data_IF_623972025890
#
_entry.id   IF_623972025890
#
_cell.length_a   1.000
_cell.length_b   1.000
_cell.length_c   1.000
_cell.angle_alpha   90.00
_cell.angle_beta   90.00
_cell.angle_gamma   90.00
#
_symmetry.space_group_name_H-M   'P 1'
#
loop_
_entity.id
_entity.type
_entity.pdbx_description
1 polymer ?
#
# COMPACT_ATOMS: atom_id res chain seq x y z
N UNK A 1 26.88 -7.97 13.07
CA UNK A 1 25.53 -7.28 14.22
C UNK A 1 24.63 -6.23 13.11
N UNK A 2 23.19 -7.04 13.09
CA UNK A 2 22.28 -6.15 12.35
C UNK A 2 21.74 -4.92 13.09
N UNK A 3 22.08 -3.69 12.85
CA UNK A 3 21.54 -2.60 13.55
C UNK A 3 20.40 -2.66 14.10
N UNK A 4 19.78 -2.86 15.25
CA UNK A 4 18.42 -2.29 15.85
C UNK A 4 17.84 -1.47 14.96
N UNK A 5 16.22 -1.28 14.41
CA UNK A 5 15.55 -0.83 13.49
C UNK A 5 15.36 0.71 14.83
N UNK A 6 15.77 1.76 14.09
CA UNK A 6 15.46 2.93 14.56
C UNK A 6 14.07 3.49 15.17
N UNK A 7 13.86 3.67 16.80
CA UNK A 7 12.58 4.00 16.86
C UNK A 7 11.94 5.44 16.17
N UNK A 8 10.76 5.31 16.00
CA UNK A 8 10.32 6.69 15.54
C UNK A 8 10.60 7.88 16.09
N UNK A 9 11.16 8.95 16.23
CA UNK A 9 11.22 10.19 16.70
C UNK A 9 10.31 11.02 16.41
N UNK A 10 9.66 11.33 16.86
CA UNK A 10 8.40 12.36 16.72
C UNK A 10 8.17 13.99 17.91
N UNK A 11 8.34 14.61 16.93
CA UNK A 11 7.75 16.14 17.67
C UNK A 11 6.11 16.44 17.99
N UNK A 12 5.52 15.17 17.39
CA UNK A 12 3.81 14.88 17.57
C UNK A 12 3.41 14.47 18.55
N UNK A 13 2.57 14.90 19.17
CA UNK A 13 1.87 14.22 20.86
C UNK A 13 0.88 13.29 20.40
N UNK A 14 0.49 13.37 18.95
CA UNK A 14 -0.68 12.87 19.02
C UNK A 14 -0.98 13.05 17.59
N UNK A 15 -2.39 12.72 16.55
CA UNK A 15 -3.24 12.92 15.55
C UNK A 15 -2.55 14.84 15.40
N UNK A 16 -2.26 14.94 14.29
CA UNK A 16 -1.97 16.11 13.98
C UNK A 16 -3.25 17.29 13.45
N UNK A 17 -3.05 18.27 14.26
CA UNK A 17 -3.84 19.81 14.68
C UNK A 17 -4.85 19.75 13.66
N UNK A 18 -4.07 19.90 12.38
CA UNK A 18 -4.32 20.34 11.29
C UNK A 18 -4.73 19.84 9.78
N UNK A 19 -5.00 18.18 10.60
CA UNK A 19 -5.32 17.22 9.08
C UNK A 19 -6.75 17.43 8.98
N UNK A 20 -7.14 17.53 9.93
CA UNK A 20 -8.54 17.85 9.44
C UNK A 20 -8.79 19.30 8.06
N UNK A 21 -7.86 19.83 8.15
CA UNK A 21 -8.11 20.92 7.72
C UNK A 21 -7.36 20.76 5.90
N UNK A 22 -6.62 20.05 6.31
CA UNK A 22 -5.66 19.38 4.80
C UNK A 22 -6.28 18.69 3.96
N UNK A 23 -7.04 17.45 4.87
CA UNK A 23 -7.67 16.09 4.10
C UNK A 23 -8.97 17.22 3.63
N UNK A 24 -9.65 18.24 4.11
CA UNK A 24 -10.84 18.50 3.43
C UNK A 24 -10.28 19.62 2.19
N UNK A 25 -9.60 20.26 2.37
CA UNK A 25 -8.81 21.15 1.53
C UNK A 25 -8.57 20.04 0.22
N UNK A 26 -7.81 19.16 0.18
CA UNK A 26 -7.23 18.18 -0.83
C UNK A 26 -8.84 17.49 -1.50
N UNK A 27 -10.19 17.41 -0.52
CA UNK A 27 -11.10 16.88 -0.74
C UNK A 27 -11.68 17.70 -1.82
N UNK A 28 -11.98 18.74 -2.00
CA UNK A 28 -12.31 19.61 -2.42
C UNK A 28 -11.65 20.87 -3.62
N UNK A 29 -10.39 20.27 -3.43
CA UNK A 29 -9.25 20.42 -4.92
C UNK A 29 -9.15 19.57 -5.71
N UNK A 30 -8.75 19.98 -7.47
CA UNK A 30 -8.36 19.25 -8.36
C UNK A 30 -6.93 18.98 -7.90
N UNK A 31 -6.18 18.07 -8.14
CA UNK A 31 -4.72 17.48 -8.11
C UNK A 31 -4.21 18.18 -9.87
N UNK A 32 -3.78 18.98 -9.79
CA UNK A 32 -3.49 19.22 -11.02
C UNK A 32 -2.01 19.27 -11.62
N UNK A 33 -1.57 18.40 -10.53
CA UNK A 33 -0.12 18.56 -11.14
C UNK A 33 0.47 17.62 -12.28
N UNK A 34 1.06 17.76 -13.13
CA UNK A 34 1.32 16.95 -14.72
C UNK A 34 1.55 15.60 -14.12
N UNK A 35 1.17 14.58 -14.56
CA UNK A 35 1.53 13.12 -14.11
C UNK A 35 3.19 12.78 -14.96
N UNK A 36 3.65 12.22 -14.83
CA UNK A 36 5.04 11.85 -15.04
C UNK A 36 5.11 11.09 -15.96
N UNK A 37 6.27 10.86 -17.31
CA UNK A 37 6.01 10.27 -18.53
C UNK A 37 6.64 9.24 -17.53
N UNK A 38 7.55 8.51 -16.89
CA UNK A 38 7.83 7.45 -16.60
C UNK A 38 6.82 6.62 -16.03
N UNK A 39 5.75 7.10 -15.17
CA UNK A 39 4.65 6.83 -14.48
C UNK A 39 3.49 6.36 -15.58
N UNK A 40 3.39 6.86 -16.65
CA UNK A 40 2.34 6.83 -17.53
C UNK A 40 3.11 5.28 -18.23
N UNK A 41 4.40 5.45 -18.99
CA UNK A 41 4.61 4.39 -19.32
C UNK A 41 4.27 2.85 -18.19
N UNK A 42 4.46 3.60 -16.69
CA UNK A 42 4.46 2.15 -15.80
C UNK A 42 3.19 1.78 -15.94
N UNK A 43 2.74 2.55 -16.22
CA UNK A 43 0.94 2.11 -16.19
C UNK A 43 1.01 1.22 -17.16
N UNK A 44 1.09 2.02 -18.57
CA UNK A 44 1.32 1.04 -19.59
C UNK A 44 1.41 -0.60 -19.47
N UNK A 45 2.47 -0.48 -19.47
CA UNK A 45 2.89 -2.04 -18.97
C UNK A 45 1.92 -2.79 -17.29
N UNK A 46 1.39 -2.27 -16.62
CA UNK A 46 0.73 -2.74 -16.23
C UNK A 46 -0.28 -2.89 -17.03
N UNK A 47 -1.10 -2.24 -18.03
CA UNK A 47 -2.29 -2.71 -18.72
C UNK A 47 -1.95 -3.49 -19.85
N UNK A 48 -0.73 -3.93 -20.04
CA UNK A 48 -0.52 -4.89 -21.17
C UNK A 48 0.10 -6.13 -20.33
N UNK A 49 0.29 -6.29 -19.19
CA UNK A 49 0.60 -7.90 -18.10
C UNK A 49 -0.54 -7.78 -17.81
N UNK A 50 -1.42 -6.96 -17.53
CA UNK A 50 -2.93 -7.58 -17.05
C UNK A 50 -3.53 -8.37 -18.31
N UNK A 51 -3.43 -7.66 -19.55
CA UNK A 51 -4.23 -8.37 -20.85
C UNK A 51 -5.68 -8.40 -20.86
N UNK A 52 -6.06 -9.32 -21.13
CA UNK A 52 -7.92 -9.40 -21.23
C UNK A 52 -8.22 -10.00 -19.43
N UNK A 53 -7.82 -10.00 -18.44
CA UNK A 53 -7.77 -9.80 -17.18
C UNK A 53 -9.16 -9.45 -17.26
N UNK A 54 -10.39 -10.05 -16.12
CA UNK A 54 -11.07 -9.54 -15.85
C UNK A 54 -11.94 -9.86 -14.46
N UNK A 55 -11.06 -9.87 -13.72
CA UNK A 55 -11.12 -10.12 -12.04
C UNK A 55 -10.46 -9.21 -11.26
N UNK A 56 -10.80 -9.84 -9.89
CA UNK A 56 -9.59 -8.95 -9.29
C UNK A 56 -8.33 -8.63 -8.93
N UNK A 57 -8.01 -7.06 -8.90
CA UNK A 57 -6.65 -6.73 -8.55
C UNK A 57 -6.25 -6.36 -7.88
N UNK A 58 -5.43 -6.44 -6.99
CA UNK A 58 -4.70 -5.79 -5.19
C UNK A 58 -3.46 -4.85 -5.51
N UNK A 59 -3.61 -3.89 -5.25
CA UNK A 59 -2.15 -3.07 -5.22
C UNK A 59 -1.70 -3.05 -3.95
N UNK A 60 -0.50 -3.22 -4.12
CA UNK A 60 0.23 -3.13 -3.03
C UNK A 60 1.55 -2.18 -3.55
N UNK A 61 0.80 -0.91 -2.07
CA UNK A 61 1.30 0.35 -2.42
C UNK A 61 2.50 0.36 -1.85
N UNK A 62 3.72 1.11 -1.79
CA UNK A 62 5.07 1.21 -1.24
C UNK A 62 5.48 -0.17 -1.19
N UNK A 63 5.55 -1.19 -2.15
CA UNK A 63 5.87 -3.16 -1.88
C UNK A 63 7.07 -2.77 -1.78
N UNK A 64 8.18 -2.06 -1.96
CA UNK A 64 9.75 -2.00 -1.31
C UNK A 64 10.36 -2.82 -1.96
N UNK A 65 10.78 -4.01 -1.69
CA UNK A 65 11.38 -5.28 -2.06
C UNK A 65 10.37 -6.27 -2.84
N UNK A 66 9.11 -5.91 -3.12
CA UNK A 66 7.68 -6.53 -3.28
C UNK A 66 7.77 -7.98 -2.47
N UNK A 67 8.37 -8.48 -1.53
CA UNK A 67 8.02 -9.26 -0.41
C UNK A 67 6.51 -9.80 -0.10
N UNK A 68 5.97 -8.47 0.31
CA UNK A 68 4.36 -8.23 0.24
C UNK A 68 3.56 -8.40 -0.55
N UNK A 69 4.34 -8.34 -1.24
CA UNK A 69 3.62 -8.39 -2.87
C UNK A 69 3.21 -10.04 -3.18
N UNK A 70 4.25 -10.71 -3.09
CA UNK A 70 5.00 -12.38 -2.99
C UNK A 70 3.65 -12.95 -2.60
N UNK A 71 3.49 -12.35 -0.88
CA UNK A 71 2.55 -13.02 0.32
C UNK A 71 1.52 -13.19 -0.05
N UNK A 72 0.81 -11.73 -0.45
CA UNK A 72 -0.54 -11.24 -0.93
C UNK A 72 -0.88 -12.28 -2.12
N UNK A 73 -0.11 -12.62 -3.41
CA UNK A 73 -0.16 -13.78 -4.45
C UNK A 73 -0.52 -14.71 -3.77
N UNK A 74 0.37 -15.20 -2.97
CA UNK A 74 -0.35 -16.43 -1.85
C UNK A 74 -1.46 -16.85 -1.57
N UNK A 75 -1.70 -15.60 -1.21
CA UNK A 75 -2.72 -15.61 0.08
C UNK A 75 -3.87 -15.17 -1.31
N UNK A 76 -3.91 -14.75 -2.28
CA UNK A 76 -5.10 -14.42 -3.31
C UNK A 76 -5.07 -14.68 -4.75
N UNK A 77 -5.12 -16.12 -4.68
CA UNK A 77 -4.58 -16.92 -5.91
C UNK A 77 -5.29 -16.57 -7.25
N UNK A 78 -6.02 -15.92 -6.83
CA UNK A 78 -7.42 -15.94 -7.86
C UNK A 78 -7.70 -14.16 -8.42
N UNK A 79 -6.80 -13.72 -7.86
CA UNK A 79 -6.63 -12.18 -7.79
C UNK A 79 -5.33 -11.98 -8.48
N UNK A 80 -5.03 -10.68 -9.22
CA UNK A 80 -3.39 -10.10 -10.19
C UNK A 80 -3.52 -9.19 -8.70
N UNK A 81 -1.58 -9.51 -8.47
CA UNK A 81 -1.10 -8.41 -7.49
C UNK A 81 -0.09 -7.33 -8.10
N UNK A 82 -0.65 -6.23 -8.25
CA UNK A 82 0.58 -5.26 -8.50
C UNK A 82 0.95 -4.31 -7.79
N UNK A 83 2.48 -4.84 -7.04
CA UNK A 83 3.76 -4.07 -6.71
C UNK A 83 3.82 -2.85 -7.12
N UNK A 84 4.08 -1.31 -6.63
CA UNK A 84 4.57 -0.39 -6.96
C UNK A 84 5.30 0.21 -6.16
N UNK A 85 6.40 0.48 -6.33
CA UNK A 85 7.50 1.45 -5.64
C UNK A 85 8.26 2.88 -6.58
N UNK A 86 8.68 3.82 -6.00
CA UNK A 86 9.17 4.58 -6.94
C UNK A 86 10.93 4.45 -6.82
N UNK A 87 11.32 3.17 -6.08
CA UNK A 87 12.84 3.04 -6.04
C UNK A 87 13.19 1.89 -6.59
N UNK A 88 14.11 2.14 -7.70
CA UNK A 88 14.59 1.10 -8.56
C UNK A 88 15.20 0.08 -8.18
N UNK A 89 16.42 0.62 -7.00
CA UNK A 89 17.22 -0.29 -5.77
C UNK A 89 16.47 -0.91 -5.12
N UNK A 90 15.50 -1.47 -4.60
CA UNK A 90 14.68 -1.84 -3.96
C UNK A 90 14.16 -3.26 -4.89
N UNK A 91 13.45 -3.01 -5.83
CA UNK A 91 12.88 -3.63 -7.29
C UNK A 91 13.59 -4.73 -7.82
N UNK A 92 14.98 -3.77 -8.10
CA UNK A 92 15.88 -5.29 -8.23
C UNK A 92 16.39 -6.23 -7.44
N UNK A 93 15.42 -5.79 -5.90
CA UNK A 93 15.43 -7.13 -5.27
C UNK A 93 14.37 -8.48 -5.33
N UNK A 94 13.62 -7.69 -6.03
CA UNK A 94 12.29 -8.76 -5.95
C UNK A 94 12.36 -10.12 -6.66
N UNK A 95 13.52 -10.12 -7.78
CA UNK A 95 13.65 -11.32 -8.31
C UNK A 95 14.25 -12.68 -7.33
N UNK A 96 15.16 -11.85 -6.35
CA UNK A 96 15.79 -12.69 -4.99
C UNK A 96 14.11 -13.05 -3.87
N UNK A 97 13.55 -12.45 -3.62
CA UNK A 97 12.64 -12.14 -3.01
C UNK A 97 11.46 -13.71 -3.45
N UNK A 98 11.17 -13.06 -4.35
CA UNK A 98 10.39 -14.50 -5.45
C UNK A 98 11.07 -16.11 -5.04
N UNK A 99 12.29 -15.95 -5.83
CA UNK A 99 13.11 -17.07 -5.15
C UNK A 99 12.94 -18.04 -4.05
N UNK A 100 13.12 -17.16 -3.04
CA UNK A 100 12.95 -17.70 -1.70
C UNK A 100 11.85 -18.05 -1.36
N UNK A 101 10.45 -17.59 -1.82
CA UNK A 101 9.35 -17.90 -1.30
C UNK A 101 9.06 -19.53 -2.09
N UNK A 102 9.58 -19.11 -3.55
CA UNK A 102 8.80 -20.45 -4.11
C UNK A 102 9.67 -21.81 -3.80
N UNK A 103 11.18 -21.41 -2.74
CA UNK A 103 11.53 -22.65 -2.42
C UNK A 103 10.55 -22.75 -0.99
N UNK A 104 10.16 -21.96 -0.37
CA UNK A 104 9.54 -22.86 0.80
C UNK A 104 8.44 -23.14 0.83
N UNK A 105 7.82 -23.08 -0.03
CA UNK A 105 6.32 -23.51 -0.86
C UNK A 105 6.85 -25.50 -0.58
N UNK A 106 6.67 -25.96 0.16
CA UNK A 106 7.09 -27.38 0.98
C UNK A 106 5.45 -28.23 0.01
N UNK A 107 4.97 -27.72 -0.57
CA UNK A 107 3.77 -28.46 -1.46
C UNK A 107 4.74 -28.55 -3.08
N UNK A 108 4.84 -29.20 -3.51
CA UNK A 108 5.22 -29.66 -4.87
C UNK A 108 4.26 -30.10 -5.90
N UNK A 109 3.12 -29.45 -5.18
CA UNK A 109 1.79 -29.54 -6.55
C UNK A 109 1.32 -28.35 -7.24
N UNK A 110 2.40 -27.17 -6.55
CA UNK A 110 2.61 -26.22 -7.53
C UNK A 110 3.75 -25.48 -8.33
N UNK A 111 4.34 -26.45 -9.49
CA UNK A 111 5.32 -26.60 -9.88
C UNK A 111 4.78 -25.27 -10.97
N UNK A 112 3.72 -24.53 -10.64
CA UNK A 112 3.72 -23.50 -11.29
C UNK A 112 4.44 -22.02 -10.76
N UNK A 113 5.36 -21.13 -11.14
CA UNK A 113 5.78 -20.19 -10.07
C UNK A 113 4.67 -19.62 -10.04
N UNK A 114 4.81 -18.45 -8.88
CA UNK A 114 3.84 -17.31 -8.62
C UNK A 114 3.93 -16.07 -9.79
N UNK A 115 2.65 -16.66 -11.02
CA UNK A 115 2.41 -16.25 -12.05
C UNK A 115 1.43 -14.52 -12.00
N UNK A 116 1.00 -14.23 -10.93
CA UNK A 116 -0.17 -13.29 -10.86
C UNK A 116 0.17 -12.46 -9.88
N UNK A 117 1.50 -12.37 -9.96
CA UNK A 117 1.90 -10.86 -9.30
C UNK A 117 3.38 -10.52 -10.04
N UNK A 118 3.30 -8.99 -10.10
CA UNK A 118 3.99 -7.99 -11.23
C UNK A 118 4.65 -7.12 -10.38
N UNK A 119 5.77 -6.74 -9.90
CA UNK A 119 5.97 -5.32 -9.63
C UNK A 119 6.63 -4.07 -10.45
N UNK A 120 6.31 -2.81 -10.43
CA UNK A 120 6.71 -1.57 -11.41
C UNK A 120 6.79 -0.60 -10.58
N UNK A 121 8.07 0.24 -11.34
CA UNK A 121 8.69 1.43 -10.94
C UNK A 121 7.60 2.54 -10.86
N UNK A 122 6.68 2.93 -10.36
CA UNK A 122 6.14 4.07 -10.35
C UNK A 122 6.11 5.23 -9.48
N UNK A 123 5.54 6.29 -9.22
CA UNK A 123 5.55 7.36 -8.53
C UNK A 123 3.80 6.84 -7.92
N UNK A 124 3.26 6.83 -6.78
CA UNK A 124 2.15 6.43 -5.96
C UNK A 124 0.96 7.49 -6.69
N UNK A 125 1.39 9.11 -6.33
CA UNK A 125 0.71 10.20 -6.47
C UNK A 125 0.58 10.19 -8.04
N UNK A 126 0.43 9.55 -8.80
CA UNK A 126 0.39 9.77 -10.35
C UNK A 126 -0.39 8.50 -10.44
N UNK A 127 0.14 7.13 -10.17
CA UNK A 127 -0.07 5.82 -10.46
C UNK A 127 -1.66 6.15 -10.20
N UNK A 128 -2.70 5.83 -8.94
CA UNK A 128 -3.52 5.81 -8.36
C UNK A 128 -4.49 6.78 -9.22
N UNK A 129 -3.73 8.11 -9.50
CA UNK A 129 -4.79 9.08 -10.84
C UNK A 129 -5.06 8.36 -11.84
N UNK A 130 -4.11 7.33 -12.63
CA UNK A 130 -4.11 6.89 -13.57
C UNK A 130 -5.17 5.46 -13.48
N UNK A 131 -5.02 5.01 -12.31
CA UNK A 131 -6.17 3.88 -12.24
C UNK A 131 -7.16 4.79 -12.09
N UNK A 132 -7.41 5.45 -11.20
CA UNK A 132 -8.97 6.10 -10.74
C UNK A 132 -9.62 6.40 -12.39
N UNK A 133 -8.45 6.88 -12.88
CA UNK A 133 -9.17 7.38 -14.57
C UNK A 133 -9.64 6.22 -15.15
N UNK A 134 -8.91 5.26 -15.10
CA UNK A 134 -9.41 4.29 -16.27
C UNK A 134 -9.83 3.18 -15.64
N UNK A 135 -10.18 2.84 -14.48
CA UNK A 135 -10.91 2.38 -13.65
C UNK A 135 -12.34 2.20 -14.32
N UNK A 136 -12.96 3.30 -14.43
CA UNK A 136 -14.54 2.98 -15.44
C UNK A 136 -14.40 3.08 -16.62
N UNK A 137 -13.20 2.14 -16.99
CA UNK A 137 -13.65 1.31 -18.40
C UNK A 137 -12.68 0.17 -18.49
N UNK A 138 -12.01 -0.05 -17.37
CA UNK A 138 -11.74 -1.16 -16.96
C UNK A 138 -12.30 -2.44 -17.18
N UNK A 139 -12.01 -3.88 -17.22
CA UNK A 139 -12.80 -4.94 -17.29
C UNK A 139 -12.08 -5.45 -15.67
N UNK A 140 -11.31 -5.18 -15.12
CA UNK A 140 -10.98 -5.56 -14.08
C UNK A 140 -11.51 -4.18 -12.88
N UNK A 141 -11.20 -4.75 -11.14
CA UNK A 141 -11.58 -3.79 -10.84
C UNK A 141 -10.26 -3.71 -9.95
N UNK A 142 -10.02 -2.61 -8.76
CA UNK A 142 -9.18 -2.62 -7.57
C UNK A 142 -9.98 -3.28 -6.35
N UNK A 143 -9.78 -4.29 -5.93
CA UNK A 143 -10.37 -5.04 -4.50
C UNK A 143 -10.14 -4.48 -3.58
N UNK A 144 -8.78 -4.30 -3.45
CA UNK A 144 -7.92 -4.05 -2.32
C UNK A 144 -6.88 -3.55 -2.46
N UNK A 145 -6.00 -2.07 -1.29
CA UNK A 145 -5.16 -2.02 -1.69
C UNK A 145 -4.43 -2.02 -0.10
N UNK A 146 -2.63 -2.09 -0.41
CA UNK A 146 -2.10 -2.66 0.74
C UNK A 146 -1.50 -1.72 1.08
N UNK A 147 -1.11 -1.20 1.77
CA UNK A 147 -0.14 -0.24 2.39
C UNK A 147 1.07 -0.68 3.42
N UNK A 148 1.86 -1.33 3.04
CA UNK A 148 2.57 -1.87 4.22
C UNK A 148 3.83 -1.01 4.62
N UNK A 149 4.11 -0.57 6.11
CA UNK A 149 5.52 -0.11 6.34
C UNK A 149 5.50 1.28 5.33
N UNK A 150 4.78 2.18 5.23
CA UNK A 150 4.87 3.35 4.28
C UNK A 150 5.98 4.58 5.06
N UNK A 151 6.60 5.19 4.69
CA UNK A 151 7.61 5.97 5.33
C UNK A 151 6.29 6.87 6.28
N UNK A 152 7.25 6.98 7.06
CA UNK A 152 6.27 7.49 8.42
C UNK A 152 6.47 8.96 8.28
N UNK A 153 7.23 9.77 7.68
CA UNK A 153 7.35 11.20 8.09
C UNK A 153 7.41 11.92 9.13
N UNK A 154 7.73 11.38 10.46
CA UNK A 154 7.34 11.55 11.55
C UNK A 154 7.15 13.13 12.26
N UNK A 155 7.93 14.28 11.26
CA UNK A 155 8.05 15.63 12.00
C UNK A 155 6.70 16.08 11.68
N UNK A 156 6.53 16.67 12.67
CA UNK A 156 5.04 17.61 12.44
C UNK A 156 5.13 18.28 10.89
N UNK A 157 5.99 19.30 10.68
CA UNK A 157 6.14 19.69 9.53
C UNK A 157 5.81 18.93 8.14
N UNK A 158 5.89 17.68 8.25
CA UNK A 158 6.46 16.80 7.45
C UNK A 158 4.51 15.72 6.84
N UNK A 159 3.36 16.30 7.72
CA UNK A 159 2.27 15.72 7.68
C UNK A 159 1.68 15.51 6.29
N UNK A 160 1.53 16.49 5.32
CA UNK A 160 1.57 16.76 4.05
C UNK A 160 2.40 15.70 2.81
N UNK A 161 3.28 14.89 3.93
CA UNK A 161 3.70 13.91 2.80
C UNK A 161 3.59 12.90 3.50
N UNK A 162 2.64 12.58 3.94
CA UNK A 162 1.73 11.22 4.81
C UNK A 162 0.64 11.20 3.50
N UNK A 163 0.72 9.78 3.32
CA UNK A 163 -0.65 9.17 2.28
C UNK A 163 -2.08 9.98 2.29
N UNK A 164 -2.51 9.39 3.64
CA UNK A 164 -3.82 10.68 4.15
C UNK A 164 -4.10 11.47 3.67
N UNK A 165 -2.64 12.50 3.92
CA UNK A 165 -3.12 14.19 4.46
C UNK A 165 -2.32 14.53 3.15
N UNK A 166 -2.15 13.66 1.94
CA UNK A 166 -1.85 14.25 0.61
C UNK A 166 -2.52 14.41 -0.31
N UNK A 167 -2.08 15.24 -1.65
CA UNK A 167 -3.46 15.42 -2.59
C UNK A 167 -3.82 14.05 -3.57
N UNK A 168 -2.95 12.78 -3.39
CA UNK A 168 -3.30 11.52 -3.79
C UNK A 168 -4.26 10.98 -2.97
N UNK A 169 -4.60 10.78 -1.37
CA UNK A 169 -5.42 10.41 -1.26
C UNK A 169 -6.89 10.44 -1.70
N UNK A 170 -7.83 11.36 -2.22
CA UNK A 170 -8.73 11.02 -2.89
C UNK A 170 -8.85 10.20 -3.79
N UNK A 171 -7.63 10.27 -4.76
CA UNK A 171 -7.47 9.32 -6.01
C UNK A 171 -6.96 7.78 -5.71
N UNK A 172 -6.24 7.76 -4.31
CA UNK A 172 -6.33 6.00 -3.69
C UNK A 172 -7.66 5.62 -3.09
N UNK A 173 -8.66 6.81 -2.82
CA UNK A 173 -9.99 6.19 -2.31
C UNK A 173 -11.16 6.27 -3.73
N UNK A 174 -10.80 6.90 -4.65
CA UNK A 174 -11.67 6.34 -5.97
C UNK A 174 -10.98 4.77 -6.59
N UNK A 175 -9.96 4.50 -6.57
CA UNK A 175 -9.49 3.33 -6.79
C UNK A 175 -10.45 1.87 -6.13
N UNK A 176 -10.36 2.03 -4.67
CA UNK A 176 -10.92 1.55 -3.78
C UNK A 176 -11.07 1.67 -2.72
N UNK A 177 -12.13 1.35 -1.69
CA UNK A 177 -11.82 1.84 -0.36
C UNK A 177 -11.93 0.95 0.53
N UNK A 178 -11.89 -0.52 0.28
CA UNK A 178 -10.83 -1.78 0.87
C UNK A 178 -9.55 -1.49 0.93
N UNK A 179 -8.80 -0.97 1.87
CA UNK A 179 -7.57 -0.76 2.28
C UNK A 179 -7.15 -1.24 3.37
N UNK A 180 -6.08 -1.76 3.28
CA UNK A 180 -5.24 -2.33 4.74
C UNK A 180 -3.88 -1.50 4.72
N UNK A 181 -3.64 -0.92 5.74
CA UNK A 181 -2.37 -0.27 6.09
C UNK A 181 -1.66 -0.48 7.44
N UNK A 182 -0.49 -0.99 7.35
CA UNK A 182 0.32 -1.46 8.72
C UNK A 182 1.63 -0.58 9.21
N UNK A 183 1.92 -0.05 9.83
CA UNK A 183 2.65 0.69 10.76
C UNK A 183 3.01 0.34 12.30
N UNK A 184 4.55 0.54 12.24
CA UNK A 184 4.80 0.29 13.89
C UNK A 184 4.80 1.78 14.53
N UNK A 185 4.07 2.72 13.80
CA UNK A 185 3.88 3.70 14.56
C UNK A 185 2.00 4.16 14.86
N UNK A 186 2.09 3.96 15.50
CA UNK A 186 0.23 3.80 15.95
C UNK A 186 -0.77 5.29 15.21
N UNK A 187 0.09 6.26 15.80
CA UNK A 187 -0.31 7.79 15.36
C UNK A 187 -0.41 8.37 13.70
N UNK A 188 0.21 7.13 13.13
CA UNK A 188 0.15 7.05 11.66
C UNK A 188 -1.01 6.29 10.99
N UNK A 189 -1.60 5.30 12.06
CA UNK A 189 -2.80 4.98 11.38
C UNK A 189 -3.84 5.40 11.98
N UNK A 190 -3.72 6.04 13.20
CA UNK A 190 -4.76 7.03 14.04
C UNK A 190 -5.34 8.23 13.12
N UNK A 191 -4.27 8.76 12.58
CA UNK A 191 -4.35 9.89 11.54
C UNK A 191 -5.09 9.33 10.37
N UNK A 192 -4.78 8.38 9.52
CA UNK A 192 -5.27 7.34 8.65
C UNK A 192 -6.47 7.16 8.64
N UNK A 193 -6.86 6.68 9.91
CA UNK A 193 -8.35 6.48 10.52
C UNK A 193 -9.10 7.86 10.34
N UNK A 194 -8.86 8.48 10.90
CA UNK A 194 -9.23 9.84 11.17
C UNK A 194 -9.62 10.65 9.38
N UNK A 195 -8.47 10.38 8.28
CA UNK A 195 -9.09 10.78 6.77
C UNK A 195 -9.54 9.73 6.85
N UNK A 196 -9.63 8.71 6.52
CA UNK A 196 -10.79 7.94 6.48
C UNK A 196 -12.54 8.19 6.68
N UNK A 197 -12.64 8.77 8.08
CA UNK A 197 -14.08 9.19 8.45
C UNK A 197 -14.29 9.89 7.89
N UNK A 198 -13.46 11.11 7.85
CA UNK A 198 -13.62 12.67 6.83
C UNK A 198 -14.38 11.95 5.36
N UNK A 199 -13.55 11.38 4.89
CA UNK A 199 -14.00 10.41 3.89
C UNK A 199 -16.01 9.24 3.58
N UNK A 200 -15.98 9.35 5.01
CA UNK A 200 -17.13 8.40 5.05
C UNK A 200 -17.18 7.14 4.83
N UNK A 201 -15.47 6.33 5.11
CA UNK A 201 -14.79 5.39 5.25
C UNK A 201 -14.64 4.56 6.50
N UNK A 202 -15.49 3.69 6.94
CA UNK A 202 -15.51 3.23 8.63
C UNK A 202 -14.28 2.26 8.51
N UNK A 203 -13.16 2.50 9.49
CA UNK A 203 -11.92 1.62 9.76
C UNK A 203 -11.47 1.27 11.13
N UNK A 204 -11.17 -0.04 11.37
CA UNK A 204 -10.64 -0.37 12.79
C UNK A 204 -8.89 -0.33 12.94
N UNK A 205 -8.53 -0.04 13.92
CA UNK A 205 -6.93 -0.46 14.29
C UNK A 205 -6.96 -1.47 15.01
N UNK A 206 -6.02 -2.38 14.82
CA UNK A 206 -6.01 -3.61 15.60
C UNK A 206 -4.32 -3.84 16.06
N UNK A 207 -3.70 -4.76 16.99
CA UNK A 207 -2.17 -4.85 16.42
C UNK A 207 -2.01 -6.04 15.53
N UNK A 208 -0.99 -6.34 14.93
CA UNK A 208 -0.41 -7.09 13.69
C UNK A 208 -0.52 -8.84 14.75
N UNK A 209 -0.72 -9.62 13.96
CA UNK A 209 -0.54 -11.33 14.60
C UNK A 209 -0.09 -11.97 13.34
N UNK A 210 0.24 -12.99 13.59
CA UNK A 210 1.18 -13.68 12.25
C UNK A 210 2.33 -13.51 12.35
N UNK A 211 2.45 -14.16 10.87
CA UNK A 211 3.68 -14.17 10.46
C UNK A 211 4.02 -12.60 9.70
N UNK A 212 5.25 -12.23 9.68
CA UNK A 212 5.99 -10.68 9.24
C UNK A 212 5.70 -10.64 7.95
N UNK A 213 4.83 -9.93 6.97
CA UNK A 213 4.90 -10.22 5.48
C UNK A 213 5.95 -8.76 4.82
N UNK A 214 6.29 -8.49 5.20
CA UNK A 214 7.38 -7.41 5.08
C UNK A 214 8.67 -7.51 5.67
N UNK A 215 10.27 -7.29 4.97
CA UNK A 215 11.13 -7.35 5.90
C UNK A 215 11.21 -6.28 6.72
N UNK A 216 10.34 -5.25 7.03
CA UNK A 216 9.92 -4.24 7.71
C UNK A 216 9.35 -4.64 9.05
N UNK A 217 8.51 -5.47 8.68
CA UNK A 217 7.35 -6.22 9.73
C UNK A 217 8.72 -6.95 11.16
N UNK A 218 9.41 -7.68 10.09
CA UNK A 218 10.04 -8.71 10.76
C UNK A 218 11.01 -8.23 11.29
N UNK A 219 11.69 -6.90 10.92
CA UNK A 219 13.02 -6.62 11.73
C UNK A 219 12.24 -5.90 12.83
N UNK A 220 10.93 -5.49 13.29
CA UNK A 220 10.34 -4.36 13.95
C UNK A 220 9.98 -5.59 15.26
N UNK A 221 9.19 -6.27 14.73
CA UNK A 221 9.15 -7.49 15.66
C UNK A 221 10.38 -8.19 16.28
N UNK A 222 11.22 -8.82 15.43
CA UNK A 222 12.43 -9.71 16.34
C UNK A 222 13.00 -8.41 17.22
N UNK A 223 12.72 -6.90 17.04
CA UNK A 223 13.72 -5.88 17.87
C UNK A 223 12.65 -5.74 19.10
N UNK A 224 11.09 -6.28 18.97
CA UNK A 224 10.14 -6.07 20.24
C UNK A 224 9.76 -4.83 19.89
N UNK A 225 9.52 -4.54 18.88
CA UNK A 225 8.46 -3.32 18.44
C UNK A 225 6.99 -3.59 17.97
N UNK A 226 6.20 -2.80 18.76
CA UNK A 226 4.75 -3.19 18.23
C UNK A 226 4.46 -2.49 16.51
N UNK A 227 3.49 -3.18 16.29
CA UNK A 227 3.30 -3.46 14.97
C UNK A 227 1.86 -2.80 14.81
N UNK A 228 1.03 -2.05 13.67
CA UNK A 228 -0.27 -1.84 14.35
C UNK A 228 -0.96 -2.14 12.40
N UNK A 229 -2.30 -2.56 12.38
CA UNK A 229 -3.09 -2.71 11.37
C UNK A 229 -4.15 -2.05 11.36
N UNK A 230 -4.16 -1.17 10.30
CA UNK A 230 -5.65 -0.21 10.12
C UNK A 230 -6.35 -1.40 8.97
N UNK A 231 -7.42 -1.51 9.39
CA UNK A 231 -8.63 -2.45 8.15
C UNK A 231 -9.86 -1.37 7.54
N UNK A 232 -10.05 -1.19 6.42
CA UNK A 232 -11.81 -0.50 6.31
C UNK A 232 -12.54 -1.86 6.64
N UNK A 233 -13.41 -1.35 6.81
CA UNK A 233 -14.98 -2.57 6.77
C UNK A 233 -15.44 -2.64 5.04
N UNK A 234 -15.82 -4.08 4.86
CA UNK A 234 -16.35 -4.80 3.59
C UNK A 234 -17.42 -3.94 3.50
N UNK A 235 -17.82 -3.31 2.51
CA UNK A 235 -19.01 -2.89 2.35
C UNK A 235 -20.11 -4.38 2.12
N UNK A 236 -20.98 -3.75 3.76
CA UNK A 236 -22.33 -4.07 4.03
C UNK A 236 -22.05 -4.53 5.16
N UNK A 237 -20.45 -4.66 5.74
CA UNK A 237 -20.11 -5.34 7.51
C UNK A 237 -21.20 -4.21 8.23
N UNK A 238 -22.21 -4.00 8.44
CA UNK A 238 -22.48 -3.15 9.86
C UNK A 238 -22.63 -4.55 11.00
N UNK A 239 -21.28 -3.99 11.47
CA UNK A 239 -21.47 -4.59 13.07
C UNK A 239 -21.08 -3.22 14.61
#
# INVERSE_FOLDING_TARGET
MESRPREITTNQLGVHEDLTCIVNKYRQSEFKKPIAVHTKEAFQQVIDWLGDWQGDVIIDACCGVGESSIVLAQQYPNAMIIGIDKSVARLDKYAYYKRQQTDKSVNKRVDRGIENVKVFQADLNDFWRLVANYSATAQWKISKQCLFYPNPYPKKSQVQKRWHASPAFVALLTCSRRIEVRSNWLTYLEEFQQALQLHDVKSFIQEVSGAPITPFERKYTESGQQCWQLQTHAEGEER
#
